data_IF_008932002248
#
_entry.id   IF_008932002248
#
_cell.length_a   1.000
_cell.length_b   1.000
_cell.length_c   1.000
_cell.angle_alpha   90.00
_cell.angle_beta   90.00
_cell.angle_gamma   90.00
#
_symmetry.space_group_name_H-M   'P 1'
#
loop_
_entity.id
_entity.type
_entity.pdbx_description
1 polymer ?
#
# COMPACT_ATOMS: atom_id res chain seq x y z
N UNK A 1 6.51 -18.79 -12.32
CA UNK A 1 5.96 -18.36 -11.22
C UNK A 1 4.81 -17.39 -10.85
N UNK A 2 3.55 -17.84 -10.37
CA UNK A 2 2.88 -16.81 -10.57
C UNK A 2 2.93 -16.24 -9.10
N UNK A 3 3.78 -14.96 -8.74
CA UNK A 3 3.40 -14.18 -8.14
C UNK A 3 2.33 -13.36 -7.43
N UNK A 4 2.16 -13.40 -5.85
CA UNK A 4 1.16 -12.71 -5.38
C UNK A 4 0.83 -11.18 -5.82
N UNK A 5 -0.14 -10.62 -5.48
CA UNK A 5 -0.39 -9.40 -5.61
C UNK A 5 0.62 -8.45 -4.42
N UNK A 6 0.90 -9.01 -3.38
CA UNK A 6 1.76 -8.46 -2.40
C UNK A 6 3.40 -8.23 -3.23
N UNK A 7 3.44 -9.28 -3.88
CA UNK A 7 5.12 -9.26 -4.39
C UNK A 7 4.98 -8.50 -5.96
N UNK A 8 3.55 -8.37 -6.48
CA UNK A 8 3.75 -7.41 -7.33
C UNK A 8 3.43 -6.03 -7.38
N UNK A 9 2.62 -5.84 -5.70
CA UNK A 9 2.58 -4.25 -5.99
C UNK A 9 4.30 -3.89 -5.14
N UNK A 10 4.96 -4.36 -4.26
CA UNK A 10 6.09 -4.14 -3.52
C UNK A 10 7.60 -3.89 -4.92
N UNK A 11 7.24 -4.73 -6.11
CA UNK A 11 7.63 -4.40 -7.47
C UNK A 11 7.35 -3.12 -8.18
N UNK A 12 6.13 -2.87 -7.67
CA UNK A 12 5.61 -1.55 -8.12
C UNK A 12 4.32 -1.67 -8.93
N UNK A 13 3.70 -2.60 -9.21
CA UNK A 13 2.50 -2.99 -10.00
C UNK A 13 1.61 -2.10 -9.03
N UNK A 14 0.88 -1.14 -9.91
CA UNK A 14 0.13 -0.27 -9.70
C UNK A 14 -1.69 -1.15 -9.50
N UNK A 15 -1.91 -1.73 -10.19
CA UNK A 15 -3.29 -2.83 -10.57
C UNK A 15 -3.02 -3.58 -9.05
N UNK A 16 -1.87 -4.31 -8.81
CA UNK A 16 -1.93 -4.85 -7.86
C UNK A 16 -1.70 -4.10 -5.96
N UNK A 17 -1.89 -3.33 -6.28
CA UNK A 17 -1.30 -2.36 -5.39
C UNK A 17 -2.65 -2.01 -5.14
N UNK A 18 -3.11 -1.77 -6.12
CA UNK A 18 -5.13 -1.49 -5.95
C UNK A 18 -5.75 -2.71 -5.75
N UNK A 19 -5.40 -3.70 -6.01
CA UNK A 19 -6.26 -5.15 -5.55
C UNK A 19 -5.89 -5.20 -4.27
N UNK A 20 -4.89 -4.93 -3.74
CA UNK A 20 -4.50 -5.35 -2.16
C UNK A 20 -5.97 -3.77 -1.34
N UNK A 21 -5.36 -2.87 -1.74
CA UNK A 21 -6.47 -1.80 -1.01
C UNK A 21 -7.62 -2.25 -1.47
N UNK A 22 -8.04 -2.68 -2.66
CA UNK A 22 -10.13 -2.89 -2.60
C UNK A 22 -10.33 -3.89 -1.73
N UNK A 23 -9.52 -4.94 -1.19
CA UNK A 23 -9.34 -5.89 -0.34
C UNK A 23 -9.37 -5.95 1.05
N UNK A 24 -8.67 -4.25 1.27
CA UNK A 24 -8.10 -3.79 2.65
C UNK A 24 -7.09 -4.91 3.63
N UNK A 25 -6.40 -4.76 2.38
CA UNK A 25 -4.68 -5.54 2.65
C UNK A 25 -3.76 -4.10 2.90
N UNK A 26 -2.89 -4.27 3.80
CA UNK A 26 -1.77 -3.40 3.36
C UNK A 26 -0.69 -3.91 3.41
N UNK A 27 0.11 -3.31 2.53
CA UNK A 27 1.61 -3.95 2.53
C UNK A 27 2.88 -3.68 3.36
N UNK A 28 3.62 -4.27 3.85
CA UNK A 28 4.33 -4.37 5.42
C UNK A 28 5.27 -2.71 5.35
N UNK A 29 5.47 -2.52 6.16
CA UNK A 29 6.31 -1.18 6.12
C UNK A 29 7.62 -0.96 5.51
N UNK A 30 7.66 0.20 4.56
CA UNK A 30 8.87 0.44 3.82
C UNK A 30 10.20 0.51 4.29
N UNK A 31 9.92 0.94 5.19
CA UNK A 31 11.24 1.21 6.21
C UNK A 31 11.67 -0.25 7.32
N UNK A 32 10.76 -1.03 7.61
CA UNK A 32 11.26 -1.83 9.05
C UNK A 32 10.56 -3.16 8.93
N UNK A 33 9.30 -2.86 7.51
CA UNK A 33 9.04 -4.35 7.10
C UNK A 33 7.64 -4.80 8.31
N UNK A 34 7.76 -3.75 9.04
CA UNK A 34 6.74 -4.17 10.37
C UNK A 34 5.41 -4.11 10.01
N UNK A 35 4.37 -4.77 10.57
CA UNK A 35 2.77 -4.03 10.02
C UNK A 35 2.40 -2.65 10.41
N UNK A 36 1.41 -2.54 9.22
CA UNK A 36 0.65 -0.80 9.30
C UNK A 36 -0.66 -1.05 9.79
N UNK A 37 -1.46 -0.02 9.89
CA UNK A 37 -2.65 0.16 10.41
C UNK A 37 -3.08 1.48 10.05
N UNK A 38 -4.10 1.65 9.59
CA UNK A 38 -5.25 3.01 9.09
C UNK A 38 -5.44 3.60 10.69
N UNK A 39 -4.86 5.01 10.36
CA UNK A 39 -5.46 5.70 11.87
C UNK A 39 -5.88 7.30 11.04
N UNK A 40 -6.91 7.36 11.96
CA UNK A 40 -7.56 8.51 12.06
C UNK A 40 -7.16 10.04 12.74
N UNK A 41 -7.50 10.96 12.47
CA UNK A 41 -6.64 12.22 12.44
C UNK A 41 -7.10 13.07 13.83
N UNK A 42 -8.65 12.04 14.10
CA UNK A 42 -9.20 12.55 15.27
C UNK A 42 -10.62 11.89 15.70
N UNK A 43 -10.87 11.43 16.34
CA UNK A 43 -12.34 10.21 16.41
C UNK A 43 -13.48 10.53 16.43
N UNK A 44 -14.01 11.66 16.16
CA UNK A 44 -14.95 12.68 16.56
C UNK A 44 -15.37 13.43 15.76
N UNK A 45 -14.94 13.85 14.44
CA UNK A 45 -15.31 15.19 13.52
C UNK A 45 -15.73 14.38 12.39
N UNK A 46 -16.64 15.55 11.92
CA UNK A 46 -17.20 15.58 10.63
C UNK A 46 -15.89 15.96 9.44
N UNK A 47 -15.51 14.78 8.72
CA UNK A 47 -14.33 15.25 7.82
C UNK A 47 -12.69 14.66 8.45
N UNK A 48 -13.22 13.37 8.70
CA UNK A 48 -11.67 12.77 9.77
C UNK A 48 -10.89 12.45 8.22
N UNK A 49 -9.93 13.04 8.77
CA UNK A 49 -8.87 12.68 7.63
C UNK A 49 -8.28 11.39 8.44
N UNK A 50 -7.94 10.48 7.61
CA UNK A 50 -6.76 8.79 7.67
C UNK A 50 -5.21 9.13 7.03
N UNK A 51 -4.66 8.33 7.50
CA UNK A 51 -3.37 8.15 7.16
C UNK A 51 -2.81 6.35 7.65
N UNK A 52 -1.64 6.02 7.20
CA UNK A 52 -1.43 4.37 7.14
C UNK A 52 -0.45 4.98 8.31
N UNK A 53 -0.07 4.04 9.02
CA UNK A 53 1.02 4.21 10.01
C UNK A 53 1.66 3.02 10.58
N UNK A 54 3.57 2.53 10.29
CA UNK A 54 4.00 1.49 10.89
C UNK A 54 3.34 1.51 12.25
N UNK A 55 3.21 0.38 12.80
CA UNK A 55 3.26 0.39 14.57
C UNK A 55 4.77 -0.21 15.05
N UNK A 56 5.56 -0.31 14.32
CA UNK A 56 6.92 -0.50 14.85
C UNK A 56 7.70 0.99 14.75
N UNK A 57 8.06 1.11 13.64
CA UNK A 57 8.57 2.63 13.29
C UNK A 57 7.89 3.96 13.18
N UNK A 58 6.79 3.93 13.02
CA UNK A 58 5.91 5.33 13.27
C UNK A 58 6.03 5.96 12.30
N UNK A 59 7.33 5.34 10.80
CA UNK A 59 6.88 5.54 9.11
C UNK A 59 5.23 6.06 8.91
N UNK A 60 5.15 7.22 8.57
CA UNK A 60 3.78 6.79 7.87
C UNK A 60 3.71 7.84 6.20
N UNK A 61 2.40 7.35 5.72
CA UNK A 61 1.51 7.90 4.77
C UNK A 61 1.03 9.41 4.84
N UNK A 62 1.11 10.40 4.11
CA UNK A 62 0.09 11.26 4.37
C UNK A 62 -1.31 11.36 5.01
N UNK A 63 -1.93 12.35 4.84
CA UNK A 63 -3.76 12.26 5.18
C UNK A 63 -4.01 12.79 4.20
N UNK A 64 -5.32 11.83 4.47
CA UNK A 64 -6.15 11.16 3.08
C UNK A 64 -7.93 11.86 3.50
N UNK A 65 -8.42 12.16 2.92
CA UNK A 65 -9.83 12.07 2.77
C UNK A 65 -10.77 10.85 2.99
N UNK A 66 -10.28 10.06 1.84
CA UNK A 66 -10.74 8.47 2.75
C UNK A 66 -10.22 7.30 2.66
N UNK A 67 -10.38 6.50 3.80
CA UNK A 67 -9.35 5.42 4.06
C UNK A 67 -8.87 4.32 2.61
N UNK A 68 -9.35 4.43 1.71
CA UNK A 68 -9.18 3.65 0.29
C UNK A 68 -7.81 4.65 -0.37
N UNK A 69 -7.96 5.98 -0.09
CA UNK A 69 -7.08 6.55 -0.44
C UNK A 69 -5.45 6.33 0.52
N UNK A 70 -5.33 6.61 2.09
CA UNK A 70 -4.53 5.92 2.57
C UNK A 70 -3.89 4.96 2.39
N UNK A 71 -4.85 4.06 1.96
CA UNK A 71 -4.17 2.30 1.75
C UNK A 71 -4.05 2.26 0.56
N UNK A 72 -4.34 3.23 -1.09
CA UNK A 72 -3.51 3.03 -1.72
C UNK A 72 -2.48 3.89 -1.42
N UNK A 73 -2.08 5.09 -1.89
CA UNK A 73 -1.22 5.51 -1.13
C UNK A 73 -0.25 5.11 -0.25
N UNK A 74 -0.14 4.15 0.57
CA UNK A 74 0.47 3.51 1.25
C UNK A 74 0.99 1.93 0.71
N UNK A 75 -0.29 1.57 0.17
CA UNK A 75 0.02 -0.02 -0.93
C UNK A 75 1.35 0.26 -2.22
N UNK A 76 0.80 1.36 -2.67
CA UNK A 76 1.77 2.02 -4.00
C UNK A 76 3.00 2.14 -3.93
N UNK A 77 4.17 1.64 -5.00
CA UNK A 77 5.76 1.33 -4.83
C UNK A 77 6.03 2.14 -5.61
N UNK A 78 7.27 2.73 -5.81
CA UNK A 78 7.91 3.50 -6.48
C UNK A 78 8.23 2.32 -7.68
N UNK A 79 8.07 2.44 -9.09
CA UNK A 79 8.54 0.87 -10.40
C UNK A 79 9.62 0.75 -9.88
N UNK A 80 10.06 -0.48 -9.41
CA UNK A 80 11.56 -1.15 -9.69
C UNK A 80 11.59 -1.72 -11.15
N UNK A 81 10.84 -2.14 -11.66
CA UNK A 81 10.47 -2.77 -13.42
C UNK A 81 9.56 -2.23 -13.98
N UNK A 82 9.92 -2.28 -15.29
CA UNK A 82 8.70 -1.39 -16.78
C UNK A 82 8.02 -2.37 -16.51
N UNK A 83 7.13 -2.24 -17.14
CA UNK A 83 5.83 -2.83 -17.87
C UNK A 83 6.44 -3.92 -18.17
N UNK A 84 6.88 -4.20 -19.07
CA UNK A 84 7.17 -5.10 -19.94
C UNK A 84 8.03 -6.11 -19.19
N UNK A 85 9.03 -5.75 -18.00
CA UNK A 85 9.83 -6.51 -16.99
C UNK A 85 9.21 -7.04 -16.19
N UNK A 86 7.56 -6.84 -15.93
CA UNK A 86 6.48 -7.36 -14.88
C UNK A 86 5.80 -8.46 -15.56
N UNK A 87 5.59 -7.80 -17.18
CA UNK A 87 4.43 -9.05 -17.70
C UNK A 87 5.48 -10.35 -17.77
N UNK A 88 6.58 -10.17 -17.90
CA UNK A 88 7.61 -11.62 -17.83
C UNK A 88 7.77 -13.01 -17.07
N UNK A 89 7.37 -11.72 -15.67
CA UNK A 89 7.63 -12.92 -14.69
C UNK A 89 5.90 -13.64 -14.74
N UNK A 90 4.87 -13.06 -14.86
CA UNK A 90 4.05 -14.37 -15.56
C UNK A 90 4.25 -15.34 -16.71
N UNK A 91 4.79 -14.85 -17.45
CA UNK A 91 5.23 -16.05 -18.50
C UNK A 91 5.65 -17.59 -18.25
N UNK A 92 6.67 -17.54 -16.96
CA UNK A 92 7.05 -18.76 -16.56
C UNK A 92 6.57 -19.52 -15.50
#
# INVERSE_FOLDING_TARGET
MVLSDEKRALLGDQEAAKRLTDAGVLLPCPMCRGQARVRNERYYQPNVRRNVICMKCFTNSGWYKTEHEARLAWNTRAPILSAEEMEMLDEH
#
